data_IF_295953384627
#
_entry.id   IF_295953384627
#
_cell.length_a   1.000
_cell.length_b   1.000
_cell.length_c   1.000
_cell.angle_alpha   90.00
_cell.angle_beta   90.00
_cell.angle_gamma   90.00
#
_symmetry.space_group_name_H-M   'P 1'
#
loop_
_entity.id
_entity.type
_entity.pdbx_description
1 polymer ?
#
# COMPACT_ATOMS: atom_id res chain seq x y z
N UNK A 1 11.58 -13.23 23.75
CA UNK A 1 11.49 -12.52 22.59
C UNK A 1 10.36 -12.78 21.68
N UNK A 2 9.92 -14.11 22.56
CA UNK A 2 9.10 -14.77 21.65
C UNK A 2 7.56 -13.82 21.97
N UNK A 3 7.47 -13.42 22.83
CA UNK A 3 6.02 -12.95 23.51
C UNK A 3 6.03 -11.44 22.67
N UNK A 4 6.96 -10.87 22.18
CA UNK A 4 6.93 -9.53 21.51
C UNK A 4 6.45 -9.73 19.81
N UNK A 5 6.67 -10.97 19.87
CA UNK A 5 6.37 -11.59 18.15
C UNK A 5 4.95 -12.04 18.29
N UNK A 6 4.45 -12.69 19.21
CA UNK A 6 3.14 -13.23 19.42
C UNK A 6 2.46 -11.65 19.38
N UNK A 7 2.81 -10.81 20.43
CA UNK A 7 2.11 -9.43 20.31
C UNK A 7 2.10 -8.64 18.28
N UNK A 8 3.16 -8.37 17.74
CA UNK A 8 3.20 -8.28 16.44
C UNK A 8 2.38 -9.14 15.64
N UNK A 9 1.99 -10.34 15.65
CA UNK A 9 1.48 -11.05 15.50
C UNK A 9 -0.14 -11.55 15.29
N UNK A 10 -0.59 -10.15 16.37
CA UNK A 10 -1.80 -10.14 16.67
C UNK A 10 -3.15 -9.44 15.86
N UNK A 11 -3.77 -9.82 15.04
CA UNK A 11 -4.56 -9.22 14.07
C UNK A 11 -4.86 -8.02 13.83
N UNK A 12 -5.28 -6.83 15.12
CA UNK A 12 -5.09 -5.67 14.46
C UNK A 12 -4.21 -4.90 14.32
N UNK A 13 -2.45 -5.55 15.01
CA UNK A 13 -1.48 -5.04 14.83
C UNK A 13 -0.69 -5.35 13.77
N UNK A 14 -1.02 -6.74 12.95
CA UNK A 14 -0.61 -7.19 11.52
C UNK A 14 -1.44 -5.86 10.30
N UNK A 15 -2.85 -5.79 11.14
CA UNK A 15 -3.89 -4.75 9.93
C UNK A 15 -3.61 -3.55 9.73
N UNK A 16 -2.53 -3.08 11.39
CA UNK A 16 -1.94 -1.60 11.18
C UNK A 16 -1.04 -1.61 9.56
N UNK A 17 0.06 -2.06 10.53
CA UNK A 17 1.30 -2.43 9.62
C UNK A 17 0.85 -2.76 7.86
N UNK A 18 0.43 -3.24 7.86
CA UNK A 18 -0.25 -3.41 6.57
C UNK A 18 -1.00 -2.65 5.87
N UNK A 19 -2.09 -1.74 6.61
CA UNK A 19 -2.83 -1.06 5.74
C UNK A 19 -1.97 0.39 5.57
N UNK A 20 -1.01 0.78 7.14
CA UNK A 20 0.14 1.23 6.50
C UNK A 20 0.91 1.73 5.46
N UNK A 21 1.57 0.20 5.27
CA UNK A 21 2.16 0.13 4.15
C UNK A 21 1.35 0.52 2.65
N UNK A 22 0.39 -0.16 2.77
CA UNK A 22 -0.45 -0.28 1.37
C UNK A 22 -0.99 1.73 1.14
N UNK A 23 -1.72 2.02 2.65
CA UNK A 23 -1.45 3.78 2.08
C UNK A 23 -0.33 4.41 1.79
N UNK A 24 0.86 3.90 2.69
CA UNK A 24 2.27 4.77 2.26
C UNK A 24 2.62 4.55 0.58
N UNK A 25 2.17 3.32 -0.20
CA UNK A 25 2.20 2.86 -1.21
C UNK A 25 1.37 3.45 -2.42
N UNK A 26 -0.22 3.71 -1.90
CA UNK A 26 -1.13 4.20 -2.72
C UNK A 26 -0.48 5.89 -2.53
N UNK A 27 -0.50 6.56 -1.40
CA UNK A 27 -0.08 8.08 -1.74
C UNK A 27 1.23 7.92 -3.11
N UNK A 28 1.81 6.99 -2.84
CA UNK A 28 3.30 7.56 -3.73
C UNK A 28 3.06 7.41 -5.26
N UNK A 29 2.02 6.34 -5.72
CA UNK A 29 1.81 5.87 -6.81
C UNK A 29 0.71 7.40 -7.60
N UNK A 30 0.11 7.64 -6.58
CA UNK A 30 -1.13 8.81 -7.07
C UNK A 30 -0.01 10.12 -6.92
N UNK A 31 0.87 10.30 -6.31
CA UNK A 31 2.37 11.43 -6.45
C UNK A 31 3.17 10.88 -7.64
N UNK A 32 3.26 9.82 -8.07
CA UNK A 32 3.99 9.79 -9.58
C UNK A 32 2.85 9.98 -10.67
N UNK A 33 1.61 9.52 -10.31
CA UNK A 33 0.64 9.24 -11.66
C UNK A 33 -0.17 10.44 -10.95
N UNK A 34 -0.45 11.71 -10.81
CA UNK A 34 -1.42 12.50 -10.56
C UNK A 34 -2.59 12.32 -10.89
N UNK A 35 -2.55 11.97 -12.51
CA UNK A 35 -3.88 11.86 -13.23
C UNK A 35 -4.07 10.54 -14.00
N UNK A 36 -4.48 9.71 -13.22
CA UNK A 36 -4.61 8.35 -13.92
C UNK A 36 -6.01 7.94 -13.90
N UNK A 37 -6.53 8.87 -14.71
CA UNK A 37 -7.53 8.66 -15.20
C UNK A 37 -7.70 7.13 -15.75
N UNK A 38 -6.85 7.10 -17.08
CA UNK A 38 -6.22 6.04 -18.10
C UNK A 38 -5.05 5.63 -17.81
N UNK A 39 -5.43 3.99 -17.70
CA UNK A 39 -3.80 3.62 -17.72
C UNK A 39 -2.90 3.92 -18.65
N UNK A 40 -1.94 4.51 -18.54
CA UNK A 40 -0.89 5.48 -19.54
C UNK A 40 -0.69 4.47 -20.58
N UNK A 41 -0.05 3.09 -19.98
CA UNK A 41 0.38 2.18 -21.06
C UNK A 41 -0.99 1.44 -22.07
N UNK A 42 -2.23 2.01 -21.82
CA UNK A 42 -2.90 1.69 -22.64
C UNK A 42 -3.62 2.68 -23.66
N UNK A 43 -3.24 3.93 -23.46
CA UNK A 43 -3.08 4.65 -24.48
C UNK A 43 -2.43 4.83 -25.46
N UNK A 44 -1.00 4.43 -25.43
CA UNK A 44 -0.15 4.30 -26.63
C UNK A 44 -0.50 3.76 -27.72
N UNK A 45 -1.44 2.71 -27.47
CA UNK A 45 -1.92 1.97 -28.39
C UNK A 45 -2.82 2.09 -29.18
N UNK A 46 -3.83 3.59 -29.22
CA UNK A 46 -4.77 4.09 -29.97
C UNK A 46 -4.00 5.61 -30.79
#
# INVERSE_FOLDING_TARGET
>A
MQDAKTYLSTAPVLATLWFGFLAGLSIEINRFFPDALVLPFLQKQI
#
